data_IF_701820217323
#
_entry.id   IF_701820217323
#
_cell.length_a   1.000
_cell.length_b   1.000
_cell.length_c   1.000
_cell.angle_alpha   90.00
_cell.angle_beta   90.00
_cell.angle_gamma   90.00
#
_symmetry.space_group_name_H-M   'P 1'
#
loop_
_entity.id
_entity.type
_entity.pdbx_description
1 polymer ?
#
# COMPACT_ATOMS: atom_id res chain seq x y z
N UNK A 1 14.41 4.42 7.85
CA UNK A 1 13.03 4.75 8.41
C UNK A 1 12.20 6.04 8.25
N UNK A 2 12.54 7.13 8.15
CA UNK A 2 12.06 8.25 8.24
C UNK A 2 12.22 8.77 7.19
N UNK A 3 13.18 8.66 5.86
CA UNK A 3 13.74 8.83 4.70
C UNK A 3 13.09 7.99 3.74
N UNK A 4 13.18 6.77 3.88
CA UNK A 4 12.26 5.87 2.74
C UNK A 4 10.93 6.01 3.01
N UNK A 5 10.37 6.43 4.69
CA UNK A 5 8.80 6.65 4.46
C UNK A 5 8.29 7.81 3.41
N UNK A 6 9.49 9.17 3.59
CA UNK A 6 9.15 10.41 2.72
C UNK A 6 9.60 10.12 1.47
N UNK A 7 10.39 9.30 0.89
CA UNK A 7 10.76 9.00 -0.77
C UNK A 7 9.14 7.99 -0.96
N UNK A 8 8.56 7.53 -0.16
CA UNK A 8 7.17 6.69 -1.05
C UNK A 8 6.53 7.40 -0.39
N UNK A 9 5.75 8.09 0.43
CA UNK A 9 4.73 9.10 0.91
C UNK A 9 5.10 10.58 0.45
N UNK A 10 6.21 11.12 0.69
CA UNK A 10 6.24 12.65 -0.20
C UNK A 10 6.14 13.79 1.42
N UNK A 11 6.05 12.62 2.53
CA UNK A 11 6.18 13.63 4.00
C UNK A 11 6.78 12.67 4.96
N UNK A 12 7.01 13.23 5.95
CA UNK A 12 7.61 12.29 6.91
C UNK A 12 6.77 11.59 8.04
N UNK A 13 7.51 10.90 8.97
CA UNK A 13 6.49 10.02 10.05
C UNK A 13 5.84 11.41 11.10
N UNK A 14 6.53 12.17 11.24
CA UNK A 14 5.85 13.27 12.50
C UNK A 14 5.16 13.57 11.71
N UNK A 15 5.13 14.47 10.46
CA UNK A 15 3.72 14.49 9.79
C UNK A 15 2.46 13.95 9.47
N UNK A 16 2.57 12.52 9.31
CA UNK A 16 2.21 11.11 9.17
C UNK A 16 1.21 10.93 10.64
N UNK A 17 2.00 11.20 11.47
CA UNK A 17 1.20 10.89 13.06
C UNK A 17 0.60 11.69 13.47
N UNK A 18 0.92 13.52 13.28
CA UNK A 18 0.18 14.66 13.30
C UNK A 18 -1.00 14.91 12.48
N UNK A 19 -1.33 13.89 11.39
CA UNK A 19 -2.14 14.52 10.30
C UNK A 19 -3.33 13.83 10.19
N UNK A 20 -4.35 13.76 10.72
CA UNK A 20 -5.71 12.46 10.34
C UNK A 20 -6.05 12.03 8.91
N UNK A 21 -5.59 13.12 7.97
CA UNK A 21 -5.49 13.21 6.55
C UNK A 21 -5.08 12.55 5.99
N UNK A 22 -3.36 12.77 6.19
CA UNK A 22 -2.43 11.76 5.83
C UNK A 22 -2.38 10.47 6.27
N UNK A 23 -2.84 10.32 7.74
CA UNK A 23 -3.62 8.72 7.97
C UNK A 23 -4.02 8.26 7.17
N UNK A 24 -5.32 8.94 6.56
CA UNK A 24 -6.24 8.57 6.09
C UNK A 24 -5.60 7.92 4.59
N UNK A 25 -4.72 8.69 3.85
CA UNK A 25 -4.27 8.75 2.67
C UNK A 25 -3.48 7.56 2.45
N UNK A 26 -2.78 7.24 3.29
CA UNK A 26 -1.80 5.85 3.47
C UNK A 26 -2.79 4.63 3.47
N UNK A 27 -3.53 4.67 4.55
CA UNK A 27 -4.28 3.20 4.27
C UNK A 27 -5.47 3.50 3.41
N UNK A 28 -5.84 4.49 2.98
CA UNK A 28 -6.26 4.10 1.33
C UNK A 28 -5.70 3.50 0.14
N UNK A 29 -4.00 4.05 0.06
CA UNK A 29 -3.32 3.59 -0.37
C UNK A 29 -3.08 1.70 -0.07
N UNK A 30 -2.78 1.72 0.71
CA UNK A 30 -2.47 0.17 1.76
C UNK A 30 -3.77 -0.56 0.90
N UNK A 31 -4.82 0.03 1.15
CA UNK A 31 -6.30 -0.81 0.75
C UNK A 31 -6.57 -1.52 -0.67
N UNK A 32 -5.95 -0.53 -1.55
CA UNK A 32 -6.21 -0.31 -3.00
C UNK A 32 -4.78 -1.51 -3.20
N UNK A 33 -3.44 -1.33 -3.12
CA UNK A 33 -2.42 -2.54 -2.81
C UNK A 33 -2.62 -3.45 -2.37
N UNK A 34 -3.78 -4.08 -1.46
CA UNK A 34 -4.09 -5.12 -0.75
C UNK A 34 -5.13 -5.67 -2.28
N UNK A 35 -5.81 -4.79 -2.47
CA UNK A 35 -6.76 -5.22 -3.62
C UNK A 35 -6.14 -5.93 -5.09
N UNK A 36 -5.30 -4.86 -5.37
CA UNK A 36 -4.82 -5.73 -6.35
C UNK A 36 -3.84 -7.09 -6.40
N UNK A 37 -3.05 -6.97 -4.92
CA UNK A 37 -2.42 -8.20 -4.43
C UNK A 37 -2.98 -9.09 -4.60
N UNK A 38 -4.66 -9.00 -4.36
CA UNK A 38 -5.23 -10.54 -4.44
C UNK A 38 -5.88 -10.67 -5.78
N UNK A 39 -5.99 -9.84 -6.63
CA UNK A 39 -6.56 -9.73 -7.75
C UNK A 39 -5.12 -10.88 -8.83
N UNK A 40 -4.08 -10.22 -8.46
CA UNK A 40 -2.97 -10.93 -9.04
C UNK A 40 -2.11 -12.16 -8.37
N UNK A 41 -2.52 -12.87 -7.41
CA UNK A 41 -2.11 -13.58 -6.66
C UNK A 41 -3.90 -14.68 -7.28
N UNK A 42 -4.89 -14.48 -7.64
CA UNK A 42 -6.08 -15.24 -7.94
C UNK A 42 -5.86 -15.46 -9.12
N UNK A 43 -4.75 -14.77 -10.14
CA UNK A 43 -4.92 -14.50 -11.90
C UNK A 43 -3.24 -15.90 -11.59
N UNK A 44 -2.77 -15.33 -10.91
CA UNK A 44 -0.87 -16.51 -11.01
C UNK A 44 -1.82 -18.21 -10.42
N UNK A 45 -2.97 -18.26 -9.21
CA UNK A 45 -3.38 -19.22 -8.72
C UNK A 45 -4.16 -20.22 -10.18
N UNK A 46 -4.63 -19.36 -10.69
CA UNK A 46 -5.50 -19.99 -12.18
C UNK A 46 -4.76 -20.70 -13.15
N UNK A 47 -3.69 -19.90 -13.24
CA UNK A 47 -2.46 -20.16 -14.41
C UNK A 47 -1.68 -21.02 -13.88
N UNK A 48 -1.24 -21.21 -12.66
CA UNK A 48 -0.89 -22.47 -11.88
C UNK A 48 -1.49 -23.98 -11.86
N UNK A 49 -3.36 -23.55 -11.72
CA UNK A 49 -3.93 -24.67 -11.86
C UNK A 49 -4.52 -24.98 -12.89
N UNK A 50 -3.81 -24.56 -14.36
CA UNK A 50 -4.09 -24.71 -15.93
C UNK A 50 -3.85 -25.99 -16.35
N UNK A 51 -2.62 -26.46 -15.26
CA UNK A 51 -1.91 -27.89 -16.04
C UNK A 51 -2.36 -28.70 -15.78
#
# INVERSE_FOLDING_TARGET
>A
MEQAFRDVHGYGLNEYQNDPQKILEVEQRREQDYRQGQSVAAQIERQAHRE
#
